data_IF_830796636542
#
_entry.id   IF_830796636542
#
_cell.length_a   1.000
_cell.length_b   1.000
_cell.length_c   1.000
_cell.angle_alpha   90.00
_cell.angle_beta   90.00
_cell.angle_gamma   90.00
#
_symmetry.space_group_name_H-M   'P 1'
#
loop_
_entity.id
_entity.type
_entity.pdbx_description
1 polymer ?
#
# COMPACT_ATOMS: atom_id res chain seq x y z
N UNK A 1 0.39 7.75 -3.92
CA UNK A 1 -0.99 7.75 -2.56
C UNK A 1 0.08 8.23 -1.45
N UNK A 2 -0.92 9.00 -1.11
CA UNK A 2 -0.51 9.79 0.51
C UNK A 2 -1.23 9.48 1.82
N UNK A 3 -0.32 8.47 2.10
CA UNK A 3 -0.85 8.09 3.92
C UNK A 3 -1.70 8.96 4.71
N UNK A 4 -2.41 8.78 5.08
CA UNK A 4 -2.75 9.67 6.36
C UNK A 4 -3.16 8.49 7.74
N UNK A 5 -1.68 8.19 8.02
CA UNK A 5 -1.43 7.55 9.25
C UNK A 5 -1.16 9.26 10.39
N UNK A 6 -2.11 9.68 10.28
CA UNK A 6 -2.29 11.13 11.43
C UNK A 6 -2.81 10.40 12.61
N UNK A 7 -3.12 11.21 14.13
CA UNK A 7 -3.80 11.06 14.65
C UNK A 7 -4.90 10.65 15.15
N UNK A 8 -5.83 11.45 14.29
CA UNK A 8 -7.35 11.22 14.22
C UNK A 8 -7.93 11.57 12.76
N UNK A 9 -9.00 11.84 12.63
CA UNK A 9 -9.94 11.48 11.49
C UNK A 9 -10.01 13.07 11.06
N UNK A 10 -9.83 13.74 12.17
CA UNK A 10 -10.10 15.39 12.26
C UNK A 10 -8.63 15.77 11.04
N UNK A 11 -7.70 15.57 12.06
CA UNK A 11 -6.58 15.57 11.08
C UNK A 11 -6.29 15.42 9.85
N UNK A 12 -7.19 14.18 9.39
CA UNK A 12 -6.38 13.25 8.03
C UNK A 12 -7.89 14.07 7.33
N UNK A 13 -8.70 15.01 7.56
CA UNK A 13 -9.85 15.75 6.58
C UNK A 13 -8.93 16.84 6.16
N UNK A 14 -8.26 17.67 7.92
CA UNK A 14 -7.84 19.03 7.48
C UNK A 14 -6.54 18.95 5.66
N UNK A 15 -5.66 17.81 6.29
CA UNK A 15 -4.49 17.32 5.53
C UNK A 15 -5.19 17.16 4.07
N UNK A 16 -6.43 16.41 4.27
CA UNK A 16 -6.50 15.94 2.85
C UNK A 16 -7.42 17.71 1.51
N UNK A 17 -7.93 18.39 2.80
CA UNK A 17 -8.27 19.73 2.47
C UNK A 17 -7.42 20.47 1.67
N UNK A 18 -5.93 21.00 2.71
CA UNK A 18 -4.95 21.23 2.55
C UNK A 18 -4.65 20.98 0.97
N UNK A 19 -4.13 19.93 1.04
CA UNK A 19 -3.69 18.68 -0.43
C UNK A 19 -4.51 19.26 -1.78
N UNK A 20 -5.59 19.40 -1.25
CA UNK A 20 -6.87 19.56 -2.53
C UNK A 20 -6.54 18.80 -3.51
N UNK A 21 -6.66 19.46 -4.98
CA UNK A 21 -6.51 18.47 -6.19
C UNK A 21 -5.54 18.21 -6.55
N UNK A 22 -4.21 18.57 -5.46
CA UNK A 22 -2.61 18.07 -5.58
C UNK A 22 -2.66 16.13 -5.23
N UNK A 23 -3.97 16.16 -4.40
CA UNK A 23 -3.69 14.30 -4.48
C UNK A 23 -4.84 13.91 -4.61
N UNK A 24 -5.14 12.93 -5.46
CA UNK A 24 -6.21 12.18 -5.47
C UNK A 24 -6.32 10.65 -5.33
N UNK A 25 -5.54 10.26 -4.37
CA UNK A 25 -5.58 8.86 -3.49
C UNK A 25 -5.23 8.81 -2.36
N UNK A 26 -5.69 8.67 -1.36
CA UNK A 26 -5.36 8.43 -0.13
C UNK A 26 -5.07 6.99 0.48
N UNK A 27 -4.11 6.52 1.18
CA UNK A 27 -4.38 5.40 2.41
C UNK A 27 -4.70 5.61 3.23
N UNK A 28 -5.41 4.73 4.10
CA UNK A 28 -6.15 4.87 5.48
C UNK A 28 -5.75 3.43 5.61
N UNK A 29 -4.62 3.77 6.66
CA UNK A 29 -4.24 2.33 7.75
C UNK A 29 -5.29 2.20 8.81
N UNK A 30 -4.39 0.66 9.32
CA UNK A 30 -4.58 -0.13 10.55
C UNK A 30 -5.19 1.03 11.45
N UNK A 31 -4.11 1.95 12.06
CA UNK A 31 -4.35 2.74 13.00
C UNK A 31 -5.55 3.74 13.15
N UNK A 32 -5.74 4.12 11.82
CA UNK A 32 -6.61 5.31 11.63
C UNK A 32 -8.16 4.17 11.70
N UNK A 33 -8.25 2.89 11.75
CA UNK A 33 -9.62 2.11 11.77
C UNK A 33 -10.54 2.68 12.56
N UNK A 34 -10.08 2.42 14.16
CA UNK A 34 -10.63 2.28 14.88
C UNK A 34 -10.87 4.08 15.61
N UNK A 35 -10.33 4.77 14.82
CA UNK A 35 -10.29 6.22 15.43
C UNK A 35 -11.96 6.68 13.88
N UNK A 36 -12.42 5.81 13.35
CA UNK A 36 -13.40 6.41 12.24
C UNK A 36 -13.02 6.60 11.18
N UNK A 37 -11.68 5.54 10.27
CA UNK A 37 -10.82 5.43 9.12
C UNK A 37 -12.08 5.32 8.14
N UNK A 38 -13.30 4.42 8.34
CA UNK A 38 -14.39 4.27 7.46
C UNK A 38 -14.82 5.33 7.30
N UNK A 39 -15.42 5.89 8.21
CA UNK A 39 -15.97 7.28 7.89
C UNK A 39 -15.54 8.12 7.50
N UNK A 40 -14.00 8.21 7.12
CA UNK A 40 -13.03 9.31 6.72
C UNK A 40 -13.10 8.72 5.38
N UNK A 41 -13.03 7.49 4.91
CA UNK A 41 -12.85 7.02 3.74
C UNK A 41 -13.86 7.21 2.66
N UNK A 42 -14.98 7.15 3.45
CA UNK A 42 -16.49 7.47 2.61
C UNK A 42 -16.47 9.23 2.37
N UNK A 43 -16.09 9.64 3.69
CA UNK A 43 -16.43 11.49 3.34
C UNK A 43 -15.29 12.09 1.97
N UNK A 44 -14.04 11.11 2.19
CA UNK A 44 -12.83 11.56 0.95
C UNK A 44 -13.94 10.86 0.21
N UNK A 45 -14.47 10.05 -0.39
CA UNK A 45 -14.57 9.50 -1.49
C UNK A 45 -16.19 10.21 -2.22
N UNK A 46 -16.88 10.57 -1.38
CA UNK A 46 -18.05 10.72 -1.88
C UNK A 46 -18.32 12.62 -1.85
N UNK A 47 -17.61 13.06 -1.02
CA UNK A 47 -18.08 14.48 -0.69
C UNK A 47 -16.50 15.21 -1.33
N UNK A 48 -15.61 14.34 -1.64
CA UNK A 48 -14.04 14.98 -2.46
C UNK A 48 -14.07 14.07 -3.38
N UNK A 49 -14.36 13.26 -4.29
CA UNK A 49 -13.96 12.43 -5.18
C UNK A 49 -12.87 11.58 -4.97
N UNK A 50 -12.18 11.63 -3.84
CA UNK A 50 -10.91 10.97 -3.82
C UNK A 50 -11.05 9.31 -3.87
N UNK A 51 -9.73 8.75 -4.38
CA UNK A 51 -9.30 7.42 -3.89
C UNK A 51 -9.05 6.93 -3.15
N UNK A 52 -9.55 5.44 -2.83
CA UNK A 52 -8.77 5.46 -1.50
C UNK A 52 -8.65 3.90 -1.46
N UNK A 53 -7.83 3.32 -0.81
CA UNK A 53 -6.70 2.50 -0.56
C UNK A 53 -6.58 2.33 1.06
N UNK A 54 -6.99 1.37 1.54
CA UNK A 54 -7.99 0.50 2.74
C UNK A 54 -6.72 -0.61 3.18
N UNK A 55 -5.92 0.28 4.22
CA UNK A 55 -4.10 -0.52 4.41
C UNK A 55 -4.50 -1.28 5.50
N UNK A 56 -4.70 -2.80 5.43
CA UNK A 56 -5.40 -3.27 6.75
C UNK A 56 -4.55 -4.82 6.91
N UNK A 57 -3.77 -5.27 5.77
CA UNK A 57 -3.05 -6.27 5.99
C UNK A 57 -3.98 -7.48 6.57
N UNK A 58 -5.14 -7.93 6.07
CA UNK A 58 -5.61 -8.61 6.87
C UNK A 58 -5.91 -9.89 6.40
N UNK A 59 -5.33 -10.66 8.15
CA UNK A 59 -5.17 -12.03 7.80
C UNK A 59 -6.33 -13.13 9.25
N UNK A 60 -6.49 -14.24 8.41
CA UNK A 60 -7.61 -15.13 9.49
C UNK A 60 -7.84 -15.92 8.58
N UNK A 61 -8.19 -16.79 8.80
CA UNK A 61 -9.22 -17.83 8.19
C UNK A 61 -9.92 -17.36 7.21
N UNK A 62 -9.97 -18.05 6.21
CA UNK A 62 -10.38 -17.70 4.30
C UNK A 62 -11.90 -17.01 4.88
N UNK A 63 -12.77 -18.01 5.39
CA UNK A 63 -14.44 -17.94 5.74
C UNK A 63 -13.98 -16.14 6.40
N UNK A 64 -13.71 -15.81 7.50
CA UNK A 64 -13.56 -14.58 7.93
C UNK A 64 -13.39 -13.48 7.34
N UNK A 65 -12.08 -14.02 6.20
CA UNK A 65 -11.69 -13.08 4.99
C UNK A 65 -12.67 -13.00 3.76
N UNK A 66 -13.39 -13.97 3.47
CA UNK A 66 -14.33 -13.84 2.97
C UNK A 66 -15.64 -12.65 3.24
N UNK A 67 -15.74 -12.98 4.56
CA UNK A 67 -17.00 -12.34 4.69
C UNK A 67 -16.68 -10.79 5.07
N UNK A 68 -15.46 -10.25 5.87
CA UNK A 68 -14.57 -9.12 5.51
C UNK A 68 -14.65 -8.51 4.61
N UNK A 69 -13.86 -9.19 3.45
CA UNK A 69 -13.89 -8.21 2.26
C UNK A 69 -14.90 -7.59 1.34
N UNK A 70 -16.09 -8.89 0.97
CA UNK A 70 -17.76 -8.62 0.74
C UNK A 70 -18.12 -7.25 1.66
N UNK A 71 -18.00 -7.32 3.31
CA UNK A 71 -18.17 -5.82 3.65
C UNK A 71 -17.64 -4.33 3.36
N UNK A 72 -16.13 -5.18 3.10
CA UNK A 72 -15.00 -3.63 2.56
C UNK A 72 -15.77 -3.67 1.36
N UNK A 73 -16.01 -4.10 0.20
CA UNK A 73 -16.53 -3.83 -0.52
C UNK A 73 -17.79 -2.91 -1.45
N UNK A 74 -18.45 -3.32 -0.17
CA UNK A 74 -19.76 -2.09 -0.22
C UNK A 74 -19.40 -0.53 -0.36
N UNK A 75 -18.11 -0.30 0.52
CA UNK A 75 -17.83 1.35 0.38
C UNK A 75 -17.09 1.17 -1.16
N UNK A 76 -17.64 0.62 -1.93
CA UNK A 76 -16.52 1.24 -3.24
C UNK A 76 -15.48 1.45 -3.15
N UNK A 77 -14.75 0.76 -2.67
CA UNK A 77 -13.14 1.57 -1.98
C UNK A 77 -12.22 1.02 -3.57
N UNK A 78 -11.12 1.13 -3.77
CA UNK A 78 -9.98 1.30 -5.03
C UNK A 78 -9.06 0.01 -4.28
N UNK A 79 -8.25 0.00 -3.63
CA UNK A 79 -7.52 -0.59 -2.96
C UNK A 79 -7.89 -1.31 -1.39
N UNK A 80 -7.90 -2.94 -1.37
CA UNK A 80 -7.48 -3.16 -0.22
C UNK A 80 -6.25 -4.08 -0.30
N UNK A 81 -5.14 -4.20 1.29
CA UNK A 81 -4.16 -5.11 1.60
C UNK A 81 -4.55 -6.46 2.48
N UNK A 82 -4.17 -7.31 1.87
CA UNK A 82 -4.49 -8.70 2.61
C UNK A 82 -3.20 -9.05 2.88
N UNK A 83 -2.70 -10.11 3.80
CA UNK A 83 -1.32 -11.13 3.68
C UNK A 83 -1.44 -12.07 2.35
N UNK A 84 0.20 -12.04 1.64
CA UNK A 84 0.31 -12.66 0.46
C UNK A 84 0.26 -14.20 0.90
N UNK A 85 -0.58 -15.11 1.93
CA UNK A 85 -0.33 -15.96 2.23
C UNK A 85 -1.95 -16.71 1.04
N UNK A 86 -1.67 -17.78 -0.09
CA UNK A 86 -2.66 -18.02 -1.27
C UNK A 86 -4.03 -18.34 -0.91
N UNK A 87 -4.32 -18.57 0.43
CA UNK A 87 -5.68 -19.08 1.36
C UNK A 87 -6.16 -17.63 1.73
N UNK A 88 -5.69 -16.29 2.11
CA UNK A 88 -6.00 -15.16 2.08
C UNK A 88 -6.26 -14.75 0.92
N UNK A 89 -5.23 -14.89 -0.16
CA UNK A 89 -5.75 -13.72 -1.05
C UNK A 89 -7.00 -14.75 -2.08
N UNK A 90 -6.82 -15.70 -1.94
CA UNK A 90 -8.16 -16.43 -2.94
C UNK A 90 -9.16 -16.19 -2.13
N UNK A 91 -9.32 -15.92 -0.67
CA UNK A 91 -10.54 -15.84 0.01
C UNK A 91 -11.35 -14.57 -0.14
N UNK A 92 -10.43 -13.38 -0.74
CA UNK A 92 -10.07 -12.02 -0.41
C UNK A 92 -10.29 -11.88 -2.34
N UNK A 93 -10.34 -12.11 -2.74
CA UNK A 93 -10.76 -12.25 -4.50
C UNK A 93 -11.78 -12.67 -4.37
N UNK A 94 -12.40 -13.94 -3.65
CA UNK A 94 -14.06 -13.84 -3.48
C UNK A 94 -14.96 -13.21 -3.41
N UNK A 95 -14.65 -12.16 -1.78
CA UNK A 95 -15.04 -11.39 -1.24
C UNK A 95 -15.48 -10.57 -1.94
N UNK A 96 -14.12 -9.72 -2.55
CA UNK A 96 -13.88 -8.79 -3.50
C UNK A 96 -15.10 -8.91 -4.85
N UNK A 97 -15.17 -10.05 -5.12
CA UNK A 97 -16.01 -10.47 -6.34
C UNK A 97 -17.21 -9.59 -7.47
N UNK A 98 -17.22 -9.40 -7.86
CA UNK A 98 -18.31 -7.97 -9.21
C UNK A 98 -18.29 -7.12 -8.38
N UNK A 99 -17.27 -6.75 -7.65
CA UNK A 99 -16.78 -5.23 -6.79
C UNK A 99 -15.50 -4.19 -8.29
N UNK A 100 -15.72 -3.56 -8.01
CA UNK A 100 -14.22 -2.69 -8.23
C UNK A 100 -12.90 -2.30 -6.89
N UNK A 101 -13.51 -2.98 -6.37
CA UNK A 101 -11.85 -3.25 -5.42
C UNK A 101 -11.37 -4.21 -5.44
N UNK A 102 -9.79 -3.77 -5.62
CA UNK A 102 -8.38 -4.49 -6.26
C UNK A 102 -7.97 -5.07 -4.79
N UNK A 103 -7.72 -6.34 -4.51
CA UNK A 103 -6.93 -6.85 -4.03
C UNK A 103 -5.29 -6.95 -3.98
N UNK A 104 -4.50 -6.11 -2.95
CA UNK A 104 -3.23 -6.24 -2.92
C UNK A 104 -2.35 -7.43 -2.17
N UNK A 105 -1.75 -8.01 -2.36
CA UNK A 105 -1.25 -8.96 -1.66
C UNK A 105 0.25 -8.28 -1.10
N UNK A 106 0.54 -8.28 0.32
CA UNK A 106 1.61 -7.58 1.15
C UNK A 106 2.31 -9.02 0.81
N UNK A 107 3.86 -9.00 -0.16
CA UNK A 107 4.61 -9.63 0.42
C UNK A 107 5.69 -9.91 1.45
N UNK A 108 6.44 -8.95 2.01
CA UNK A 108 7.11 -8.84 3.27
C UNK A 108 7.22 -7.14 3.32
N UNK A 109 6.63 -7.05 4.49
CA UNK A 109 7.07 -5.69 5.40
C UNK A 109 8.25 -5.30 5.09
N UNK A 110 8.14 -4.07 4.91
CA UNK A 110 9.61 -2.86 4.28
C UNK A 110 9.90 -2.38 5.70
N UNK A 111 9.52 -2.69 7.03
CA UNK A 111 10.25 -2.90 8.44
C UNK A 111 11.07 -3.90 8.77
N UNK A 112 10.58 -5.20 7.96
CA UNK A 112 11.78 -6.13 8.43
C UNK A 112 12.92 -6.17 8.20
N UNK A 113 13.87 -7.02 8.41
CA UNK A 113 15.56 -7.43 7.47
C UNK A 113 14.91 -9.25 7.73
N UNK A 114 16.28 -9.96 7.37
CA UNK A 114 16.71 -11.19 7.52
C UNK A 114 16.64 -11.62 8.82
N UNK A 115 16.69 -10.76 9.53
CA UNK A 115 17.09 -11.35 11.12
C UNK A 115 15.78 -11.66 11.87
N UNK A 116 15.05 -10.36 11.65
CA UNK A 116 13.42 -10.31 11.96
C UNK A 116 12.55 -11.50 11.43
N UNK A 117 12.89 -11.79 9.87
CA UNK A 117 12.46 -13.12 9.73
C UNK A 117 12.89 -14.68 10.45
N UNK A 118 14.30 -14.48 9.92
CA UNK A 118 14.88 -15.82 11.21
C UNK A 118 14.02 -16.00 12.73
N UNK A 119 13.55 -14.91 13.17
CA UNK A 119 12.96 -14.98 14.65
C UNK A 119 11.58 -15.54 14.19
N UNK A 120 11.21 -15.60 12.97
CA UNK A 120 9.74 -15.45 12.93
C UNK A 120 9.39 -16.79 11.91
N UNK A 121 10.92 -17.42 12.31
CA UNK A 121 11.01 -18.66 11.71
C UNK A 121 10.43 -19.35 10.07
N UNK A 122 10.57 -17.96 9.20
CA UNK A 122 10.39 -17.78 7.78
C UNK A 122 11.88 -18.81 7.07
N UNK A 123 11.54 -19.05 6.00
CA UNK A 123 12.46 -20.03 5.70
C UNK A 123 13.65 -19.56 5.00
N UNK A 124 15.08 -19.82 5.17
CA UNK A 124 16.27 -19.34 4.57
C UNK A 124 16.10 -18.65 3.32
N UNK A 125 16.97 -17.55 2.96
CA UNK A 125 16.93 -17.07 1.62
C UNK A 125 17.58 -15.69 1.60
N UNK A 126 17.54 -15.01 0.66
CA UNK A 126 17.63 -13.74 0.35
C UNK A 126 16.50 -13.50 0.60
N UNK A 127 16.14 -11.91 0.87
CA UNK A 127 15.30 -11.28 1.31
C UNK A 127 14.43 -11.06 0.34
N UNK A 128 14.99 -10.49 -1.43
CA UNK A 128 14.24 -10.51 -2.19
C UNK A 128 13.91 -11.70 -3.33
N UNK A 129 14.31 -13.03 -2.63
CA UNK A 129 13.98 -14.20 -4.19
C UNK A 129 12.39 -14.81 -3.34
N UNK A 130 12.49 -14.37 -1.49
CA UNK A 130 11.47 -14.28 -0.82
C UNK A 130 10.13 -13.46 -0.85
N UNK A 131 10.40 -12.50 -1.13
CA UNK A 131 9.51 -11.43 -1.73
C UNK A 131 9.09 -11.79 -3.23
N UNK A 132 9.78 -12.26 -3.76
CA UNK A 132 9.24 -12.55 -5.20
C UNK A 132 8.88 -14.08 -5.90
N UNK A 133 8.88 -14.58 -4.26
CA UNK A 133 8.37 -16.22 -4.68
C UNK A 133 7.17 -15.61 -3.83
N UNK A 134 7.05 -14.97 -3.05
CA UNK A 134 5.35 -14.33 -2.16
C UNK A 134 4.48 -14.02 -3.42
N UNK A 135 5.30 -13.21 -3.95
CA UNK A 135 4.54 -12.08 -5.00
C UNK A 135 4.04 -12.74 -6.05
N UNK A 136 4.84 -13.90 -6.75
CA UNK A 136 4.40 -14.97 -7.62
C UNK A 136 2.92 -16.09 -6.92
N UNK A 137 3.12 -16.69 -6.17
CA UNK A 137 1.91 -17.22 -5.34
C UNK A 137 1.13 -16.40 -4.99
N UNK A 138 1.23 -14.82 -4.64
CA UNK A 138 -0.04 -14.06 -4.35
C UNK A 138 -0.79 -13.94 -6.03
N UNK A 139 -0.03 -13.82 -6.84
CA UNK A 139 -0.59 -13.01 -7.98
C UNK A 139 -1.32 -14.23 -8.87
N UNK A 140 -0.40 -15.92 -8.54
CA UNK A 140 -1.27 -16.62 -9.26
C UNK A 140 -2.53 -17.37 -8.15
N UNK A 141 -2.69 -16.55 -7.13
CA UNK A 141 -3.76 -17.13 -6.01
C UNK A 141 -4.92 -16.21 -6.31
N UNK A 142 -4.65 -15.60 -7.55
CA UNK A 142 -5.84 -13.75 -7.97
C UNK A 142 -5.56 -12.93 -7.78
N UNK A 143 -4.76 -11.99 -7.09
CA UNK A 143 -4.45 -10.60 -6.72
C UNK A 143 -4.27 -9.64 -7.44
N UNK A 144 -5.12 -8.64 -7.70
CA UNK A 144 -4.91 -7.58 -8.58
C UNK A 144 -3.19 -6.67 -8.25
N UNK A 145 -1.98 -6.70 -7.64
CA UNK A 145 -1.41 -6.83 -7.30
C UNK A 145 -0.80 -6.99 -6.01
N UNK A 146 0.74 -6.42 -5.30
CA UNK A 146 1.19 -6.98 -4.45
C UNK A 146 1.69 -5.36 -3.83
N UNK A 147 2.15 -5.60 -2.55
CA UNK A 147 2.86 -4.48 -1.90
C UNK A 147 4.42 -5.42 -1.75
N UNK A 148 5.04 -3.68 -2.51
CA UNK A 148 6.76 -4.65 -1.92
C UNK A 148 7.86 -3.85 -1.89
N UNK A 149 8.61 -3.29 -1.10
CA UNK A 149 9.69 -2.79 -1.32
C UNK A 149 10.54 -2.19 -2.70
N UNK A 150 10.44 -1.03 -2.62
CA UNK A 150 10.80 -0.67 -4.08
C UNK A 150 12.40 -1.26 -4.48
N UNK A 151 13.26 -2.05 -3.73
CA UNK A 151 14.31 -2.70 -4.07
C UNK A 151 13.81 -4.19 -4.48
N UNK A 152 12.67 -4.54 -4.11
CA UNK A 152 12.21 -5.97 -4.94
C UNK A 152 11.24 -5.52 -6.02
N UNK A 153 10.76 -4.29 -6.64
CA UNK A 153 10.20 -4.17 -7.62
C UNK A 153 10.13 -4.41 -8.80
N UNK A 154 11.54 -4.53 -9.04
CA UNK A 154 12.49 -4.82 -10.62
C UNK A 154 11.95 -6.21 -10.58
N UNK A 155 12.71 -7.10 -9.46
CA UNK A 155 12.44 -8.50 -9.88
C UNK A 155 11.14 -9.04 -9.73
N UNK A 156 10.22 -8.50 -8.83
CA UNK A 156 8.79 -8.96 -9.11
C UNK A 156 7.97 -8.42 -10.53
N UNK A 157 8.60 -7.19 -10.75
CA UNK A 157 8.17 -6.80 -12.35
C UNK A 157 8.50 -7.80 -13.39
N UNK A 158 9.87 -8.26 -13.36
CA UNK A 158 9.89 -9.28 -14.56
C UNK A 158 9.52 -10.73 -14.34
N UNK A 159 8.65 -10.88 -13.05
CA UNK A 159 7.89 -12.43 -12.96
C UNK A 159 7.17 -12.30 -14.45
N UNK A 160 6.63 -13.52 -14.58
CA UNK A 160 5.28 -13.47 -15.94
C UNK A 160 4.38 -13.41 -15.53
N UNK A 161 3.76 -13.98 -13.71
CA UNK A 161 2.90 -13.57 -13.52
C UNK A 161 1.95 -12.26 -13.14
N UNK A 162 3.79 -11.11 -13.02
CA UNK A 162 3.21 -9.49 -12.68
C UNK A 162 3.18 -8.95 -13.91
N UNK A 163 2.58 -9.76 -15.08
CA UNK A 163 2.33 -9.22 -16.31
C UNK A 163 0.72 -8.85 -15.88
N UNK A 164 0.51 -6.76 -16.42
CA UNK A 164 -0.05 -6.50 -15.98
C UNK A 164 -0.62 -6.11 -14.67
N UNK A 165 -0.24 -6.44 -13.75
CA UNK A 165 -0.25 -6.47 -12.36
C UNK A 165 0.01 -5.04 -11.37
N UNK A 166 -0.45 -5.05 -10.47
CA UNK A 166 0.55 -3.25 -9.83
C UNK A 166 1.52 -3.74 -8.90
N UNK A 167 2.58 -3.10 -9.12
CA UNK A 167 3.03 -3.28 -7.63
C UNK A 167 3.12 -1.84 -7.03
N UNK A 168 2.68 -2.10 -5.86
CA UNK A 168 2.62 -0.91 -4.78
C UNK A 168 3.78 -1.11 -3.49
N UNK A 169 4.92 -0.19 -3.49
CA UNK A 169 5.75 -0.01 -2.89
C UNK A 169 5.55 1.61 -1.95
N UNK A 170 5.64 1.10 -0.63
CA UNK A 170 6.10 1.83 0.58
C UNK A 170 6.97 2.13 0.69
N UNK A 171 7.58 2.98 1.92
CA UNK A 171 8.84 3.32 1.94
C UNK A 171 9.93 4.43 1.16
N UNK A 172 9.08 4.82 0.81
CA UNK A 172 9.41 5.84 0.03
C UNK A 172 9.79 7.07 0.51
N UNK A 173 10.76 7.65 0.55
CA UNK A 173 11.22 8.79 1.26
C UNK A 173 11.89 9.48 0.12
N UNK A 174 11.44 10.72 -0.30
CA UNK A 174 12.34 12.25 -0.74
C UNK A 174 13.96 11.77 -0.62
N UNK A 175 14.72 12.74 -1.00
CA UNK A 175 16.10 13.01 -0.85
C UNK A 175 16.63 13.47 0.68
N UNK A 176 17.36 13.03 0.74
CA UNK A 176 17.41 14.10 2.59
C UNK A 176 16.14 13.82 3.68
N UNK A 177 15.32 13.23 3.48
CA UNK A 177 14.00 13.06 4.08
C UNK A 177 14.44 11.76 5.38
N UNK A 178 14.50 11.78 6.44
CA UNK A 178 14.39 10.83 7.28
C UNK A 178 13.93 9.49 7.71
N UNK A 179 14.60 8.46 7.46
CA UNK A 179 14.40 7.00 7.69
C UNK A 179 13.26 6.83 8.20
N UNK A 180 13.09 7.13 9.70
CA UNK A 180 12.19 6.61 10.71
C UNK A 180 12.54 5.15 10.96
N UNK A 181 11.67 4.37 11.28
CA UNK A 181 11.09 2.89 11.18
C UNK A 181 11.34 2.01 9.95
N UNK A 182 11.26 2.75 8.65
CA UNK A 182 11.79 2.40 7.36
C UNK A 182 12.87 1.14 7.40
N UNK A 183 13.48 0.26 7.20
CA UNK A 183 14.63 -0.25 6.97
C UNK A 183 15.41 -0.39 5.46
N UNK A 184 13.90 -0.31 4.65
CA UNK A 184 14.26 -0.09 2.86
C UNK A 184 13.87 0.81 2.03
N UNK A 185 14.58 1.76 2.15
CA UNK A 185 13.81 2.96 1.65
C UNK A 185 14.66 3.21 0.09
N UNK A 186 13.84 3.73 -0.62
CA UNK A 186 14.25 4.36 -1.74
C UNK A 186 13.70 6.35 -1.93
N UNK A 187 14.00 6.60 -3.24
CA UNK A 187 13.36 7.77 -4.01
C UNK A 187 12.44 7.67 -4.69
N UNK A 188 11.43 8.68 -4.64
CA UNK A 188 10.22 8.64 -5.62
C UNK A 188 10.48 7.65 -7.08
N UNK A 189 11.82 8.65 -7.26
CA UNK A 189 12.14 8.39 -9.26
C UNK A 189 12.50 7.37 -8.88
N UNK A 190 13.46 6.74 -7.96
CA UNK A 190 13.99 5.09 -7.78
C UNK A 190 13.08 4.19 -7.76
N UNK A 191 12.12 3.92 -7.30
CA UNK A 191 10.38 3.49 -7.06
C UNK A 191 10.11 3.24 -8.37
N UNK A 192 9.59 4.41 -8.92
CA UNK A 192 9.17 4.14 -9.88
C UNK A 192 10.17 3.15 -11.63
N UNK A 193 11.35 4.10 -11.40
CA UNK A 193 12.37 3.56 -12.22
C UNK A 193 12.53 1.71 -11.82
N UNK A 194 11.98 1.34 -10.57
CA UNK A 194 12.34 -0.13 -10.54
C UNK A 194 10.96 -0.60 -10.96
N UNK A 195 9.93 -0.02 -11.63
CA UNK A 195 8.79 -0.63 -11.72
C UNK A 195 7.46 -0.85 -11.28
N UNK A 196 7.37 0.15 -10.15
CA UNK A 196 6.09 0.64 -9.10
C UNK A 196 5.34 1.30 -9.90
N UNK A 197 3.53 1.00 -10.05
CA UNK A 197 2.83 1.74 -10.26
C UNK A 197 2.77 2.82 -9.66
N UNK A 198 2.31 2.64 -8.29
CA UNK A 198 2.00 3.50 -7.60
C UNK A 198 3.19 3.14 -6.54
N UNK A 199 3.63 4.48 -5.72
CA UNK A 199 4.39 4.71 -4.46
C UNK A 199 3.62 5.58 -3.13
N UNK A 200 3.59 5.21 -1.68
CA UNK A 200 3.03 5.26 -0.72
C UNK A 200 3.59 6.11 0.17
N UNK A 201 3.49 7.71 0.32
CA UNK A 201 4.22 7.88 1.08
C UNK A 201 3.42 8.82 2.35
N UNK A 202 3.48 8.72 3.21
CA UNK A 202 3.14 8.94 4.32
C UNK A 202 3.82 10.54 5.45
N UNK A 203 5.04 9.90 6.60
CA UNK A 203 5.23 11.34 6.92
C UNK A 203 6.37 12.49 6.49
N UNK A 204 6.63 12.05 5.36
CA UNK A 204 7.11 13.45 4.16
C UNK A 204 6.44 14.04 3.83
N UNK A 205 5.36 13.85 3.61
CA UNK A 205 4.15 14.71 3.47
C UNK A 205 3.81 15.43 4.71
N UNK A 206 3.20 14.57 5.81
CA UNK A 206 2.45 15.06 6.82
C UNK A 206 2.92 15.53 7.51
N UNK A 207 4.38 15.46 7.53
CA UNK A 207 4.57 16.09 8.78
C UNK A 207 5.74 17.22 8.36
N UNK A 208 5.73 17.70 7.33
CA UNK A 208 6.73 18.74 6.46
C UNK A 208 5.60 20.02 7.13
N UNK A 209 6.48 21.23 7.41
CA UNK A 209 6.05 22.31 7.38
C UNK A 209 5.00 22.76 6.40
N UNK A 210 5.11 22.44 4.76
CA UNK A 210 4.14 22.58 3.88
C UNK A 210 3.87 21.29 3.41
N UNK A 211 2.95 20.65 3.62
CA UNK A 211 2.72 19.23 2.72
C UNK A 211 2.14 19.57 1.19
N UNK A 212 1.86 20.54 0.90
CA UNK A 212 1.31 20.71 -0.57
C UNK A 212 2.66 20.91 -1.33
N UNK A 213 3.85 22.03 -0.78
CA UNK A 213 5.01 22.33 -1.61
C UNK A 213 6.11 20.46 -1.47
N UNK A 214 5.68 20.16 -0.31
CA UNK A 214 6.32 18.32 -0.69
C UNK A 214 5.81 17.57 -1.38
N UNK A 215 4.41 17.55 -1.59
CA UNK A 215 3.60 16.56 -3.10
C UNK A 215 4.06 17.17 -3.80
N UNK A 216 4.12 18.64 -4.49
CA UNK A 216 4.64 18.94 -5.51
C UNK A 216 6.13 18.56 -5.90
N UNK A 217 7.12 18.55 -5.24
CA UNK A 217 8.39 18.43 -4.94
C UNK A 217 8.32 16.56 -5.27
N UNK A 218 7.69 15.88 -4.52
CA UNK A 218 7.45 14.13 -5.21
C UNK A 218 7.19 14.31 -6.62
N UNK A 219 6.15 14.89 -7.03
CA UNK A 219 5.58 14.85 -8.32
C UNK A 219 6.19 15.72 -9.39
N UNK A 220 7.03 16.03 -9.31
CA UNK A 220 7.88 16.99 -10.13
C UNK A 220 9.45 16.14 -9.99
N UNK A 221 9.60 15.21 -9.00
CA UNK A 221 10.81 13.99 -9.35
C UNK A 221 10.24 13.32 -9.81
N UNK A 222 9.00 12.71 -9.88
CA UNK A 222 8.57 11.87 -10.95
C UNK A 222 8.12 12.31 -12.24
N UNK A 223 7.64 13.00 -12.61
CA UNK A 223 7.44 13.49 -13.50
C UNK A 223 8.68 13.73 -14.72
N UNK A 224 9.67 14.05 -13.85
CA UNK A 224 11.13 14.38 -14.95
C UNK A 224 11.48 12.91 -15.20
N UNK A 225 10.89 11.29 -15.01
CA UNK A 225 11.33 10.20 -15.66
C UNK A 225 10.78 9.77 -17.44
#
# INVERSE_FOLDING_TARGET
>A
IVALDVPDVLTGLELARTLGDSVSFYKIGLGMLTGGGLALANELKAEHGKRIFLDLKLFDISATIEAAVRGIARFDLDFLTVHGDPHVVRAACEGAAGSGLKILAVTILTSLDRQDLDEALIVPGALSDLAARRAARALQAGADGVIASPHEAATIRALPEAAGKLIVTPGVRPAGAAKGDQKRIATPAEAIRAGADHIVVGRPVWKATDPAAAVATICAEIAGL
#
